data_IF_458387643957
#
_entry.id   IF_458387643957
#
_cell.length_a   1.000
_cell.length_b   1.000
_cell.length_c   1.000
_cell.angle_alpha   90.00
_cell.angle_beta   90.00
_cell.angle_gamma   90.00
#
_symmetry.space_group_name_H-M   'P 1'
#
loop_
_entity.id
_entity.type
_entity.pdbx_description
1 polymer ?
#
# COMPACT_ATOMS: atom_id res chain seq x y z
N UNK A 1 -65.17 6.36 8.22
CA UNK A 1 -65.23 5.13 9.23
C UNK A 1 -63.92 4.66 8.06
N UNK A 2 -63.19 3.20 8.24
CA UNK A 2 -61.71 4.28 8.75
C UNK A 2 -60.96 3.87 7.43
N UNK A 3 -59.88 4.60 7.33
CA UNK A 3 -58.36 4.66 6.77
C UNK A 3 -57.34 3.61 7.59
N UNK A 4 -57.12 2.82 6.77
CA UNK A 4 -56.69 1.71 6.95
C UNK A 4 -54.94 2.01 6.01
N UNK A 5 -53.99 2.74 7.12
CA UNK A 5 -52.79 2.56 6.65
C UNK A 5 -51.85 1.79 6.92
N UNK A 6 -51.56 1.22 5.55
CA UNK A 6 -50.56 0.12 5.54
C UNK A 6 -49.15 0.64 6.16
N UNK A 7 -48.84 0.22 7.42
CA UNK A 7 -47.41 0.22 7.55
C UNK A 7 -46.42 -0.07 6.84
N UNK A 8 -45.46 0.61 6.20
CA UNK A 8 -44.29 0.36 5.59
C UNK A 8 -43.66 -0.50 6.81
N UNK A 9 -43.19 -1.73 5.92
CA UNK A 9 -42.60 -3.01 6.82
C UNK A 9 -40.77 -2.15 7.13
N UNK A 10 -40.70 -1.95 8.60
CA UNK A 10 -38.84 -1.60 8.75
C UNK A 10 -38.07 -2.08 8.20
N UNK A 11 -37.28 -1.26 6.97
CA UNK A 11 -36.25 -1.92 6.81
C UNK A 11 -35.03 -2.22 7.83
N UNK A 12 -34.33 -3.93 7.75
CA UNK A 12 -33.87 -4.29 8.72
C UNK A 12 -32.49 -3.38 8.79
N UNK A 13 -32.32 -3.15 10.01
CA UNK A 13 -30.56 -2.47 10.21
C UNK A 13 -29.79 -3.16 9.48
N UNK A 14 -28.82 -2.56 8.58
CA UNK A 14 -27.73 -3.04 8.48
C UNK A 14 -27.22 -4.53 7.47
N UNK A 15 -27.31 -4.13 6.28
CA UNK A 15 -26.60 -5.05 5.67
C UNK A 15 -25.30 -4.48 5.28
N UNK A 16 -24.43 -4.92 6.26
CA UNK A 16 -23.30 -4.46 5.78
C UNK A 16 -22.56 -4.32 4.89
N UNK A 17 -22.54 -3.54 3.85
CA UNK A 17 -21.99 -3.33 2.48
C UNK A 17 -20.77 -3.97 2.35
N UNK A 18 -19.63 -4.81 2.00
CA UNK A 18 -18.65 -5.67 1.38
C UNK A 18 -18.32 -5.05 0.18
N UNK A 19 -17.71 -4.85 -0.13
CA UNK A 19 -16.72 -4.54 -1.37
C UNK A 19 -15.30 -4.99 -1.19
N UNK A 20 -15.45 -5.80 -2.26
CA UNK A 20 -14.01 -6.69 -2.66
C UNK A 20 -12.96 -5.95 -3.83
N UNK A 21 -11.73 -5.75 -3.82
CA UNK A 21 -10.61 -5.40 -4.13
C UNK A 21 -9.71 -6.17 -4.60
N UNK A 22 -9.10 -5.86 -5.57
CA UNK A 22 -7.93 -6.93 -5.83
C UNK A 22 -6.77 -5.83 -6.52
N UNK A 23 -5.37 -6.12 -5.87
CA UNK A 23 -4.72 -5.31 -6.66
C UNK A 23 -3.24 -6.08 -6.80
N UNK A 24 -2.44 -5.61 -7.51
CA UNK A 24 -1.10 -5.94 -8.01
C UNK A 24 -0.07 -4.59 -7.38
N UNK A 25 0.99 -5.10 -7.78
CA UNK A 25 2.19 -3.83 -7.52
C UNK A 25 2.05 -2.95 -8.94
N UNK A 26 2.13 -1.78 -8.99
CA UNK A 26 2.20 -1.20 -10.14
C UNK A 26 3.74 -0.54 -10.18
N UNK A 27 3.93 -0.80 -11.19
CA UNK A 27 5.91 -0.56 -11.69
C UNK A 27 5.29 1.18 -11.49
N UNK A 28 4.54 2.11 -12.07
CA UNK A 28 4.63 3.86 -11.61
C UNK A 28 4.59 3.60 -10.50
N UNK A 29 4.04 2.77 -9.26
CA UNK A 29 4.39 3.28 -7.91
C UNK A 29 5.29 2.85 -7.30
N UNK A 30 6.52 2.16 -7.99
CA UNK A 30 7.52 1.56 -7.63
C UNK A 30 8.59 2.47 -7.34
N UNK A 31 9.13 2.75 -6.09
CA UNK A 31 9.79 3.89 -5.98
C UNK A 31 11.01 2.97 -5.18
N UNK A 32 11.65 2.06 -5.83
CA UNK A 32 12.85 1.50 -6.08
C UNK A 32 13.93 2.15 -7.12
N UNK A 33 15.23 1.87 -7.58
CA UNK A 33 16.38 2.25 -8.31
C UNK A 33 16.74 0.99 -9.17
N UNK A 34 17.16 1.17 -10.15
CA UNK A 34 17.43 0.41 -10.90
C UNK A 34 19.00 0.75 -11.53
N UNK A 35 20.09 -0.43 -11.70
CA UNK A 35 21.12 0.34 -11.90
C UNK A 35 21.20 0.43 -13.19
N UNK A 36 21.99 2.01 -13.79
CA UNK A 36 22.21 2.92 -15.07
C UNK A 36 23.24 3.25 -15.16
N UNK A 37 24.51 3.01 -15.77
CA UNK A 37 25.69 3.85 -16.10
C UNK A 37 25.46 4.68 -16.57
N UNK A 38 26.30 6.00 -15.97
CA UNK A 38 26.71 7.36 -16.41
C UNK A 38 24.82 8.22 -16.11
N UNK A 39 23.89 7.70 -15.22
CA UNK A 39 23.28 8.48 -15.05
C UNK A 39 24.08 9.13 -13.83
N UNK A 40 23.36 10.37 -13.61
CA UNK A 40 23.96 11.25 -12.57
C UNK A 40 23.17 11.30 -11.62
N UNK A 41 24.13 11.57 -10.17
CA UNK A 41 23.27 12.04 -8.90
C UNK A 41 21.99 12.88 -9.23
N UNK A 42 20.74 12.76 -8.88
CA UNK A 42 19.90 13.79 -9.05
C UNK A 42 18.59 13.29 -8.25
N UNK A 43 17.39 14.50 -8.16
CA UNK A 43 15.95 14.03 -7.44
C UNK A 43 15.44 13.27 -9.10
N UNK A 44 14.85 12.58 -8.81
CA UNK A 44 14.13 11.43 -9.53
C UNK A 44 12.45 12.03 -8.94
N UNK A 45 11.74 11.27 -9.79
CA UNK A 45 10.42 11.50 -9.70
C UNK A 45 9.96 11.59 -8.33
N UNK A 46 8.89 12.47 -8.20
CA UNK A 46 7.78 12.68 -6.33
C UNK A 46 9.37 12.95 -6.07
N UNK A 47 10.53 13.78 -5.97
CA UNK A 47 10.97 14.34 -4.81
C UNK A 47 12.07 13.11 -4.81
N UNK A 48 12.66 12.44 -4.52
CA UNK A 48 13.59 11.35 -4.03
C UNK A 48 14.82 11.49 -4.98
N UNK A 49 16.01 12.04 -3.72
CA UNK A 49 17.07 12.04 -4.16
C UNK A 49 17.88 10.77 -4.12
N UNK A 50 18.34 10.60 -5.46
CA UNK A 50 19.54 9.40 -5.14
C UNK A 50 20.94 9.59 -5.90
N UNK A 51 21.25 8.84 -5.63
CA UNK A 51 22.69 8.63 -5.52
C UNK A 51 23.10 8.47 -7.49
N UNK A 52 24.51 8.64 -7.90
CA UNK A 52 24.65 8.41 -8.95
C UNK A 52 24.62 6.64 -9.91
N UNK A 53 24.77 6.31 -10.81
CA UNK A 53 24.77 5.37 -11.48
C UNK A 53 23.34 4.45 -11.08
N UNK A 54 22.20 5.48 -10.80
CA UNK A 54 20.78 4.72 -10.66
C UNK A 54 19.58 5.58 -11.24
N UNK A 55 18.79 5.53 -11.46
CA UNK A 55 17.51 5.96 -12.29
C UNK A 55 16.16 5.29 -11.11
N UNK A 56 15.81 5.56 -11.53
CA UNK A 56 14.36 4.96 -10.73
C UNK A 56 14.05 3.70 -11.79
N UNK A 57 13.47 2.79 -11.54
CA UNK A 57 12.92 1.52 -12.25
C UNK A 57 11.74 1.95 -13.56
N UNK A 58 11.45 1.81 -14.79
CA UNK A 58 10.84 1.87 -15.39
C UNK A 58 10.38 0.42 -15.99
N UNK A 59 8.53 0.32 -16.20
CA UNK A 59 7.72 -0.28 -16.82
C UNK A 59 8.54 -1.42 -17.86
N UNK A 60 9.29 -1.12 -18.69
CA UNK A 60 10.02 -1.80 -19.81
C UNK A 60 11.45 -2.39 -19.30
N UNK A 61 11.96 -1.89 -18.22
CA UNK A 61 13.07 -2.71 -18.12
C UNK A 61 13.02 -4.50 -17.70
N UNK A 62 13.84 -4.79 -17.37
CA UNK A 62 14.07 -6.48 -17.63
C UNK A 62 13.50 -6.38 -16.45
N UNK A 63 13.05 -7.49 -16.22
CA UNK A 63 13.00 -8.28 -14.54
C UNK A 63 13.53 -9.00 -13.77
N UNK A 64 14.54 -9.30 -14.79
CA UNK A 64 16.13 -10.41 -14.13
C UNK A 64 17.20 -8.84 -13.37
N UNK A 65 16.59 -7.78 -13.29
CA UNK A 65 17.72 -6.24 -13.03
C UNK A 65 17.51 -6.89 -10.93
N UNK A 66 18.27 -6.44 -10.80
CA UNK A 66 18.17 -6.19 -9.34
C UNK A 66 18.19 -5.02 -9.00
N UNK A 67 17.45 -4.71 -8.10
CA UNK A 67 16.39 -3.05 -7.57
C UNK A 67 17.35 -3.04 -6.33
N UNK A 68 17.68 -1.49 -5.91
CA UNK A 68 18.25 -0.63 -5.14
C UNK A 68 17.24 0.60 -4.76
N UNK A 69 17.97 0.88 -3.59
CA UNK A 69 17.23 1.57 -2.37
C UNK A 69 18.15 3.06 -3.00
N UNK A 70 17.51 4.24 -3.16
CA UNK A 70 17.92 5.33 -3.67
C UNK A 70 19.65 6.11 -3.46
N UNK A 71 19.82 5.41 -2.25
CA UNK A 71 21.11 5.53 -1.96
C UNK A 71 22.19 4.44 -2.65
N UNK A 72 21.88 3.78 -3.20
CA UNK A 72 22.49 2.59 -3.90
C UNK A 72 22.59 1.46 -3.00
N UNK A 73 22.22 1.33 -2.20
CA UNK A 73 22.09 0.59 -1.34
C UNK A 73 21.20 -1.15 -1.93
N UNK A 74 21.74 -2.18 -2.46
CA UNK A 74 21.20 -3.35 -3.13
C UNK A 74 20.45 -4.13 -2.03
N UNK A 75 18.55 -4.23 -2.89
CA UNK A 75 17.79 -4.81 -1.39
C UNK A 75 18.04 -6.26 -1.83
N UNK A 76 18.89 -6.87 -3.00
CA UNK A 76 18.67 -8.34 -3.21
C UNK A 76 17.69 -9.25 -3.68
N UNK A 77 17.11 -8.22 -4.28
CA UNK A 77 15.61 -8.95 -5.34
C UNK A 77 15.64 -8.33 -6.23
N UNK A 78 14.92 -8.98 -7.51
CA UNK A 78 14.97 -8.57 -8.52
C UNK A 78 13.87 -7.77 -8.86
N UNK A 79 14.00 -7.20 -9.80
CA UNK A 79 12.87 -6.06 -9.98
C UNK A 79 11.55 -7.08 -10.59
N UNK A 80 11.65 -8.41 -11.10
CA UNK A 80 10.13 -9.40 -10.99
C UNK A 80 9.34 -9.98 -9.51
N UNK A 81 10.55 -9.85 -8.75
CA UNK A 81 9.86 -9.87 -7.56
C UNK A 81 9.27 -9.04 -6.91
N UNK A 82 10.20 -8.03 -7.08
CA UNK A 82 9.72 -6.35 -6.47
C UNK A 82 7.89 -6.50 -7.14
N UNK A 83 7.52 -6.95 -8.26
CA UNK A 83 6.28 -6.80 -9.18
C UNK A 83 5.51 -8.11 -8.66
N UNK A 84 5.86 -9.22 -8.45
CA UNK A 84 4.77 -9.84 -8.08
C UNK A 84 4.28 -10.16 -6.79
N UNK A 85 4.38 -9.00 -6.04
CA UNK A 85 3.27 -8.97 -5.20
C UNK A 85 1.88 -8.28 -5.16
N UNK A 86 1.44 -9.25 -4.91
CA UNK A 86 -0.50 -8.80 -4.85
C UNK A 86 -1.07 -8.77 -3.91
N UNK A 87 -2.56 -8.24 -4.03
CA UNK A 87 -3.43 -8.66 -2.60
C UNK A 87 -4.51 -8.54 -2.96
N UNK A 88 -5.45 -8.62 -1.53
CA UNK A 88 -6.72 -8.64 -2.08
C UNK A 88 -7.82 -7.40 -0.63
N UNK A 89 -8.12 -6.98 -0.58
CA UNK A 89 -9.18 -5.94 0.51
C UNK A 89 -10.25 -6.56 0.07
N UNK A 90 -11.34 -6.83 1.72
CA UNK A 90 -12.64 -6.78 1.92
C UNK A 90 -12.75 -5.21 3.01
N UNK A 91 -13.98 -5.34 2.67
CA UNK A 91 -13.98 -3.26 3.51
C UNK A 91 -15.15 -3.81 3.98
N UNK A 92 -15.48 -3.86 4.66
CA UNK A 92 -17.19 -3.51 5.66
C UNK A 92 -17.05 -2.24 6.94
N UNK A 93 -18.54 -2.19 6.38
CA UNK A 93 -18.80 -1.06 7.22
C UNK A 93 -18.80 -1.72 8.78
N UNK A 94 -18.65 -0.47 9.63
CA UNK A 94 -19.02 -1.40 10.80
C UNK A 94 -19.91 -0.39 11.98
N UNK A 95 -19.18 1.17 11.56
CA UNK A 95 -20.19 1.88 11.62
C UNK A 95 -20.68 3.40 10.72
N UNK A 96 -21.38 4.08 11.18
CA UNK A 96 -21.65 5.35 10.25
C UNK A 96 -20.60 5.87 9.85
N UNK A 97 -19.28 6.10 10.59
CA UNK A 97 -17.88 6.50 10.28
C UNK A 97 -16.62 5.72 10.33
N UNK A 98 -16.85 4.08 10.30
CA UNK A 98 -15.60 3.60 10.48
C UNK A 98 -15.62 2.40 9.20
N UNK A 99 -14.70 2.13 8.75
CA UNK A 99 -14.59 0.57 7.69
C UNK A 99 -13.91 -0.04 8.71
N UNK A 100 -14.05 -1.61 8.75
CA UNK A 100 -13.05 -2.22 9.02
C UNK A 100 -12.28 -2.62 7.31
N UNK A 101 -11.64 -3.22 7.39
CA UNK A 101 -10.47 -3.70 6.80
C UNK A 101 -9.68 -5.23 6.56
N UNK A 102 -10.00 -6.01 5.87
CA UNK A 102 -8.94 -6.98 5.42
C UNK A 102 -8.40 -6.97 4.61
N UNK A 103 -7.01 -7.01 4.74
CA UNK A 103 -6.37 -7.25 3.37
C UNK A 103 -5.64 -8.53 3.69
N UNK A 104 -5.24 -9.35 2.12
CA UNK A 104 -4.49 -10.07 2.21
C UNK A 104 -3.77 -10.44 0.66
N UNK A 105 -2.46 -10.67 1.25
CA UNK A 105 -1.48 -10.41 0.13
C UNK A 105 -0.32 -11.86 0.10
N UNK A 106 -0.29 -12.02 -1.62
CA UNK A 106 0.56 -12.66 -1.36
C UNK A 106 1.91 -12.51 -2.54
N UNK A 107 2.94 -13.27 -2.95
CA UNK A 107 4.32 -13.11 -3.47
C UNK A 107 4.90 -11.69 -2.81
N UNK A 108 4.75 -11.42 -1.57
CA UNK A 108 5.51 -10.83 -0.85
C UNK A 108 7.00 -11.15 -0.64
N UNK A 109 8.03 -10.34 -0.14
CA UNK A 109 9.12 -10.14 0.12
C UNK A 109 9.50 -11.06 1.45
N UNK A 110 9.52 -12.85 1.12
CA UNK A 110 9.40 -13.38 2.92
C UNK A 110 9.92 -12.55 3.89
N UNK A 111 9.35 -13.14 4.89
CA UNK A 111 9.95 -11.90 6.01
C UNK A 111 9.92 -11.28 6.11
N UNK A 112 10.00 -10.28 4.95
CA UNK A 112 9.85 -8.51 4.87
C UNK A 112 9.01 -8.27 6.36
N UNK A 113 9.44 -6.66 6.22
CA UNK A 113 8.61 -6.02 7.08
C UNK A 113 7.70 -4.94 6.43
N UNK A 114 6.30 -4.88 6.43
CA UNK A 114 5.85 -3.90 5.61
C UNK A 114 4.49 -3.17 6.43
N UNK A 115 3.97 -2.27 5.71
CA UNK A 115 3.04 -1.11 6.40
C UNK A 115 1.80 -0.63 5.38
N UNK A 116 0.57 -0.57 6.13
CA UNK A 116 -0.42 -0.20 4.95
C UNK A 116 -0.54 1.19 5.57
N UNK A 117 -0.95 2.15 4.50
CA UNK A 117 -1.27 3.42 4.78
C UNK A 117 -2.20 3.72 3.52
N UNK A 118 -2.76 4.66 4.05
CA UNK A 118 -3.67 5.59 2.80
C UNK A 118 -3.47 6.92 2.17
N UNK A 119 -3.56 6.91 0.93
CA UNK A 119 -3.29 8.07 -0.31
C UNK A 119 -4.10 8.76 -0.01
N UNK A 120 -4.27 10.55 -0.23
CA UNK A 120 -5.40 10.71 -1.07
C UNK A 120 -4.90 11.16 -2.29
N UNK A 121 -6.21 10.46 -3.04
CA UNK A 121 -5.82 10.51 -5.01
C UNK A 121 -6.14 12.76 -5.59
N UNK A 122 -6.91 12.63 -4.80
CA UNK A 122 -7.64 14.20 -5.25
C UNK A 122 -6.10 14.98 -4.49
N UNK A 123 -6.11 15.10 -3.58
CA UNK A 123 -4.49 15.60 -3.31
C UNK A 123 -3.44 15.02 -3.00
N UNK A 124 -2.60 14.70 -4.30
CA UNK A 124 -1.47 14.12 -4.26
C UNK A 124 -0.40 14.86 -3.50
N UNK A 125 0.63 14.48 -2.64
CA UNK A 125 1.54 15.46 -2.13
C UNK A 125 0.79 15.31 -0.48
N UNK A 126 -0.30 14.86 -0.11
CA UNK A 126 -0.01 14.71 0.79
C UNK A 126 0.06 13.54 1.94
N UNK A 127 -0.12 13.53 2.86
CA UNK A 127 0.85 13.00 3.94
C UNK A 127 0.56 11.64 3.96
N UNK A 128 0.74 10.70 3.97
CA UNK A 128 0.19 9.01 4.14
C UNK A 128 0.09 8.66 5.66
N UNK A 129 -1.17 8.45 5.83
CA UNK A 129 -2.01 8.24 6.76
C UNK A 129 -2.14 6.61 6.96
N UNK A 130 -1.78 6.77 8.39
CA UNK A 130 -1.71 4.90 8.99
C UNK A 130 -3.27 4.33 8.46
N UNK A 131 -3.88 3.29 8.19
CA UNK A 131 -4.80 3.00 7.94
C UNK A 131 -5.57 2.76 8.68
N UNK A 132 -5.35 2.30 10.10
CA UNK A 132 -5.64 2.27 11.45
C UNK A 132 -6.07 3.77 11.98
N UNK A 133 -5.26 5.05 11.60
CA UNK A 133 -5.29 6.10 11.76
C UNK A 133 -3.85 6.49 12.95
N UNK A 134 -3.39 5.73 13.72
CA UNK A 134 -2.54 5.36 15.03
C UNK A 134 -1.20 5.07 14.68
N UNK A 135 -0.89 4.32 13.41
CA UNK A 135 0.24 3.63 13.27
C UNK A 135 0.57 2.71 14.27
N UNK A 136 -0.70 1.98 14.71
CA UNK A 136 -0.41 0.57 16.09
C UNK A 136 -0.70 -0.67 15.32
N UNK A 137 -1.66 -0.73 14.24
CA UNK A 137 -1.97 -2.26 13.77
C UNK A 137 -1.62 -1.84 12.46
N UNK A 138 -0.64 -1.28 11.66
CA UNK A 138 -1.16 -0.82 10.39
C UNK A 138 0.32 -1.30 10.08
N UNK A 139 1.41 -2.16 10.96
CA UNK A 139 2.42 -2.89 9.99
C UNK A 139 2.37 -4.75 10.46
N UNK A 140 3.34 -5.81 9.69
CA UNK A 140 3.10 -6.63 9.66
C UNK A 140 4.28 -7.46 8.66
N UNK A 141 4.75 -8.70 9.39
CA UNK A 141 6.08 -9.57 8.69
C UNK A 141 5.44 -10.30 7.75
N UNK A 142 5.75 -10.40 6.62
CA UNK A 142 5.44 -11.54 5.51
C UNK A 142 6.02 -12.99 5.98
N UNK A 143 5.30 -14.04 5.98
CA UNK A 143 5.57 -15.27 6.24
C UNK A 143 6.61 -15.59 4.89
N UNK A 144 7.66 -16.86 5.22
CA UNK A 144 8.21 -17.71 4.52
C UNK A 144 7.34 -17.58 2.96
N UNK A 145 6.38 -18.05 2.56
CA UNK A 145 6.04 -18.24 1.38
C UNK A 145 5.99 -16.75 0.80
N UNK A 146 5.93 -15.89 1.63
CA UNK A 146 5.11 -14.62 1.15
C UNK A 146 4.08 -14.23 0.87
N UNK A 147 3.23 -14.65 1.92
CA UNK A 147 1.74 -14.49 2.35
C UNK A 147 1.98 -13.23 3.49
N UNK A 148 0.96 -12.84 3.50
CA UNK A 148 0.27 -12.36 5.25
C UNK A 148 -1.02 -11.59 4.59
N UNK A 149 -1.09 -11.28 6.18
CA UNK A 149 -3.10 -10.92 6.36
C UNK A 149 -2.74 -10.04 7.34
N UNK A 150 -3.42 -8.48 7.55
CA UNK A 150 -3.86 -7.46 8.22
C UNK A 150 -5.32 -6.75 7.95
N UNK A 151 -5.65 -6.97 9.49
CA UNK A 151 -6.83 -6.93 9.73
C UNK A 151 -6.56 -5.35 10.48
N UNK A 152 -7.76 -4.54 9.99
CA UNK A 152 -7.50 -3.02 10.51
C UNK A 152 -9.12 -2.13 10.56
N UNK A 153 -9.21 -1.25 11.82
CA UNK A 153 -9.81 -0.35 12.06
C UNK A 153 -10.14 0.77 10.92
N UNK A 154 -10.25 1.55 10.17
CA UNK A 154 -10.12 2.62 9.70
C UNK A 154 -10.92 3.34 10.62
N UNK A 155 -10.59 5.06 11.16
CA UNK A 155 -11.49 5.32 11.80
C UNK A 155 -12.51 6.72 11.27
N UNK A 156 -12.27 6.15 9.46
CA UNK A 156 -13.49 7.05 8.52
C UNK A 156 -13.34 5.95 7.87
N UNK A 157 -14.40 6.60 7.32
CA UNK A 157 -15.18 5.61 5.66
C UNK A 157 -14.05 5.73 4.67
N UNK A 158 -13.60 4.30 4.17
CA UNK A 158 -13.29 4.37 2.80
C UNK A 158 -13.55 4.60 1.54
N UNK A 159 -13.13 5.75 1.10
CA UNK A 159 -13.69 6.36 -0.21
C UNK A 159 -12.82 5.86 -1.24
N UNK A 160 -13.31 6.08 -2.67
CA UNK A 160 -12.99 5.53 -4.00
C UNK A 160 -11.67 7.08 -4.46
N UNK A 161 -11.72 7.78 -3.48
CA UNK A 161 -11.00 9.28 -3.58
C UNK A 161 -9.79 8.73 -3.00
N UNK A 162 -9.70 7.78 -2.46
CA UNK A 162 -8.34 7.45 -1.36
C UNK A 162 -7.43 5.82 -2.15
N UNK A 163 -6.02 5.84 -2.03
CA UNK A 163 -5.38 4.60 -2.33
C UNK A 163 -4.86 3.60 -0.92
N UNK A 164 -5.21 2.25 -1.13
CA UNK A 164 -4.33 1.72 -0.30
C UNK A 164 -2.55 1.76 -0.82
N UNK A 165 -1.95 2.04 0.26
CA UNK A 165 0.05 2.08 -0.08
C UNK A 165 0.33 1.13 0.78
N UNK A 166 1.51 0.07 0.31
CA UNK A 166 1.64 -1.50 0.51
C UNK A 166 3.20 -0.36 0.94
N UNK A 167 4.03 -0.21 1.78
CA UNK A 167 5.13 -0.12 1.84
C UNK A 167 6.01 -1.13 2.45
N UNK A 168 6.90 -1.85 1.72
CA UNK A 168 7.88 -2.71 1.91
C UNK A 168 9.46 -1.67 2.80
N UNK A 169 9.70 -2.40 4.30
CA UNK A 169 10.43 -1.76 5.00
C UNK A 169 12.13 -2.55 5.11
N UNK A 170 12.88 -1.91 4.00
CA UNK A 170 14.26 -2.54 3.89
C UNK A 170 15.09 -2.50 4.89
N UNK A 171 14.92 -1.51 5.83
CA UNK A 171 15.66 -1.90 7.13
C UNK A 171 15.34 -2.64 8.11
N UNK A 172 13.88 -3.23 7.86
CA UNK A 172 13.37 -4.31 8.79
C UNK A 172 12.68 -3.95 9.95
N UNK A 173 12.36 -2.15 10.14
CA UNK A 173 11.44 -1.68 11.19
C UNK A 173 10.41 -1.32 11.01
N UNK A 174 9.72 -1.59 12.36
CA UNK A 174 8.21 -0.90 12.35
C UNK A 174 8.02 0.15 12.56
N UNK A 175 7.84 1.11 11.08
CA UNK A 175 8.35 2.64 11.92
C UNK A 175 6.74 3.86 12.27
N UNK A 176 5.74 2.89 12.36
CA UNK A 176 4.17 2.93 13.09
C UNK A 176 3.51 4.25 12.33
N UNK A 177 3.63 5.43 13.43
CA UNK A 177 2.67 6.32 12.43
C UNK A 177 2.88 6.89 11.13
N UNK A 178 4.65 6.73 10.73
CA UNK A 178 5.36 6.89 9.67
C UNK A 178 5.68 6.39 8.91
N UNK A 179 6.00 6.65 7.44
CA UNK A 179 6.47 5.84 6.71
C UNK A 179 7.74 5.08 6.31
N UNK A 180 8.59 5.82 7.53
CA UNK A 180 10.24 5.72 7.02
C UNK A 180 10.10 6.68 5.97
N UNK A 181 11.69 6.55 6.02
CA UNK A 181 12.77 7.35 5.04
C UNK A 181 12.65 6.73 3.59
N UNK A 182 11.28 7.31 3.20
CA UNK A 182 11.12 6.81 1.29
C UNK A 182 11.97 6.90 0.56
N UNK A 183 11.98 6.12 0.08
CA UNK A 183 13.21 5.71 -1.39
C UNK A 183 14.86 5.22 -0.62
N UNK A 184 15.14 5.08 0.53
CA UNK A 184 15.97 4.61 1.03
C UNK A 184 15.70 3.35 2.10
N UNK A 185 14.80 3.57 3.13
CA UNK A 185 14.67 2.56 4.27
C UNK A 185 13.05 2.15 3.56
N UNK A 186 12.21 2.74 3.59
CA UNK A 186 10.96 2.74 2.52
C UNK A 186 10.14 2.57 1.33
N UNK A 187 9.88 1.95 0.92
CA UNK A 187 9.25 1.79 -0.76
C UNK A 187 8.09 1.18 -1.14
N UNK A 188 7.40 1.93 -1.43
CA UNK A 188 5.74 1.91 -2.20
C UNK A 188 5.95 1.04 -2.89
N UNK A 189 5.43 -0.30 -2.67
CA UNK A 189 5.06 -1.48 -3.56
C UNK A 189 4.18 -1.66 -4.21
N UNK A 190 2.92 -1.72 -3.67
CA UNK A 190 1.62 -1.30 -3.94
C UNK A 190 0.87 -0.05 -4.26
N UNK A 191 0.06 0.56 -4.91
CA UNK A 191 -0.25 2.01 -4.70
C UNK A 191 -1.90 1.19 -5.69
N UNK A 192 -2.99 1.57 -4.78
CA UNK A 192 -4.03 0.65 -5.14
C UNK A 192 -5.51 1.33 -4.95
N UNK A 193 -6.06 2.34 -5.79
CA UNK A 193 -7.41 2.91 -5.25
C UNK A 193 -8.78 2.04 -4.27
N UNK A 194 -9.25 2.53 -3.72
CA UNK A 194 -10.20 2.06 -2.99
C UNK A 194 -11.77 2.24 -3.48
#
# INVERSE_FOLDING_TARGET
>A
MGLAFCAADPTPPDQAVSRTLSFSADDAAARIFVYAPGARPGTGENGIVHAADLRQAADSDRGSQSVYAADGTNLFLSLDKWRAAQGTAEITNVSDTSDKISLKFTNLIAFGVYSAFLADLENPGTTLRPIDGKGSANSFTAAEDGTASLDATAPVLLASTQALVLIYHSDGIDHGPGPGAIGTDAHEQIIAPL
#
